data_IF_297803757112
#
_entry.id   IF_297803757112
#
_cell.length_a   1.000
_cell.length_b   1.000
_cell.length_c   1.000
_cell.angle_alpha   90.00
_cell.angle_beta   90.00
_cell.angle_gamma   90.00
#
_symmetry.space_group_name_H-M   'P 1'
#
loop_
_entity.id
_entity.type
_entity.pdbx_description
1 polymer ?
#
# COMPACT_ATOMS: atom_id res chain seq x y z
N UNK A 1 16.02 1.53 9.76
CA UNK A 1 16.13 1.70 8.24
C UNK A 1 15.66 0.69 7.56
N UNK A 2 15.60 1.38 5.89
CA UNK A 2 15.00 0.23 5.18
C UNK A 2 16.18 0.81 3.83
N UNK A 3 16.53 -0.32 3.12
CA UNK A 3 17.13 -0.11 1.76
C UNK A 3 16.34 0.78 0.51
N UNK A 4 16.67 1.54 -0.08
CA UNK A 4 15.93 2.26 -1.01
C UNK A 4 15.74 1.33 -2.25
N UNK A 5 14.24 1.14 -2.52
CA UNK A 5 13.29 0.19 -3.60
C UNK A 5 12.90 0.84 -4.77
N UNK A 6 12.38 0.24 -5.99
CA UNK A 6 11.68 0.30 -7.01
C UNK A 6 10.62 -0.72 -7.19
N UNK A 7 9.82 -0.03 -7.43
CA UNK A 7 8.64 -1.45 -8.10
C UNK A 7 9.32 -2.40 -9.08
N UNK A 8 10.12 -2.35 -9.87
CA UNK A 8 10.99 -3.10 -10.53
C UNK A 8 11.82 -4.32 -9.35
N UNK A 9 11.96 -4.04 -8.51
CA UNK A 9 12.04 -5.40 -7.48
C UNK A 9 10.79 -6.12 -7.37
N UNK A 10 9.53 -5.79 -7.99
CA UNK A 10 8.96 -7.14 -7.75
C UNK A 10 8.35 -7.38 -9.49
N UNK A 11 8.87 -7.21 -10.18
CA UNK A 11 8.56 -7.10 -12.19
C UNK A 11 8.27 -8.96 -12.03
N UNK A 12 7.39 -8.87 -13.30
CA UNK A 12 6.59 -10.40 -13.10
C UNK A 12 5.85 -10.73 -12.07
N UNK A 13 5.45 -9.96 -11.11
CA UNK A 13 4.66 -10.59 -9.97
C UNK A 13 3.35 -8.90 -10.28
N UNK A 14 2.06 -10.08 -10.04
CA UNK A 14 1.24 -8.78 -9.96
C UNK A 14 1.22 -8.15 -8.68
N UNK A 15 1.38 -6.82 -8.38
CA UNK A 15 1.06 -6.11 -6.77
C UNK A 15 -0.21 -5.69 -6.50
N UNK A 16 -0.04 -5.80 -5.37
CA UNK A 16 -1.71 -5.05 -4.59
C UNK A 16 -0.57 -4.19 -3.76
N UNK A 17 -1.06 -2.92 -3.95
CA UNK A 17 -0.10 -1.79 -3.52
C UNK A 17 -1.19 -0.98 -2.55
N UNK A 18 -1.03 -1.10 -0.92
CA UNK A 18 -2.32 -0.02 -0.55
C UNK A 18 -1.57 1.05 0.69
N UNK A 19 -2.15 1.85 0.65
CA UNK A 19 -1.89 3.02 1.46
C UNK A 19 -2.29 2.57 2.72
N UNK A 20 -1.68 2.38 3.81
CA UNK A 20 -2.34 1.67 5.00
C UNK A 20 -2.05 2.81 6.39
N UNK A 21 -2.61 2.05 7.24
CA UNK A 21 -3.14 3.50 8.77
C UNK A 21 -2.48 2.22 9.71
N UNK A 22 -2.12 2.36 11.21
CA UNK A 22 -2.39 1.19 12.53
C UNK A 22 -3.70 2.03 12.96
N UNK A 23 -3.98 3.16 13.01
CA UNK A 23 -4.76 3.93 13.94
C UNK A 23 -6.38 3.89 13.45
N UNK A 24 -6.96 3.65 12.32
CA UNK A 24 -7.87 3.18 11.39
C UNK A 24 -9.23 2.36 11.77
N UNK A 25 -10.26 2.90 11.18
CA UNK A 25 -11.43 1.71 11.79
C UNK A 25 -11.49 0.90 10.56
N UNK A 26 -10.68 0.99 9.60
CA UNK A 26 -10.01 -0.08 8.01
C UNK A 26 -8.56 -0.86 8.72
N UNK A 27 -8.23 -0.88 9.67
CA UNK A 27 -7.14 -1.39 9.77
C UNK A 27 -7.15 -2.56 9.96
N UNK A 28 -8.40 -3.08 10.83
CA UNK A 28 -8.61 -4.63 10.59
C UNK A 28 -8.54 -5.29 9.24
N UNK A 29 -8.42 -4.51 8.03
CA UNK A 29 -8.19 -5.27 6.73
C UNK A 29 -6.66 -5.39 6.93
N UNK A 30 -6.37 -5.24 7.33
CA UNK A 30 -4.69 -6.13 7.29
C UNK A 30 -4.96 -7.50 7.68
N UNK A 31 -5.64 -8.33 8.11
CA UNK A 31 -6.05 -9.43 8.04
C UNK A 31 -6.74 -10.28 6.23
N UNK A 32 -7.23 -9.47 5.75
CA UNK A 32 -7.81 -9.41 4.68
C UNK A 32 -6.69 -9.63 3.11
N UNK A 33 -5.46 -8.86 3.69
CA UNK A 33 -4.42 -8.35 2.76
C UNK A 33 -3.68 -9.48 3.49
N UNK A 34 -3.30 -9.81 4.64
CA UNK A 34 -2.40 -11.38 4.38
C UNK A 34 -3.34 -12.56 4.07
N UNK A 35 -4.24 -12.63 4.50
CA UNK A 35 -4.64 -14.09 3.57
C UNK A 35 -4.94 -13.52 2.03
N UNK A 36 -4.76 -12.58 1.54
CA UNK A 36 -4.61 -12.49 0.30
C UNK A 36 -2.73 -13.31 0.00
N UNK A 37 -2.02 -12.01 0.54
CA UNK A 37 -0.55 -12.12 0.57
C UNK A 37 -0.16 -14.17 0.71
N UNK A 38 -0.85 -14.78 1.62
CA UNK A 38 -0.39 -16.43 1.90
C UNK A 38 -1.35 -17.13 0.58
N UNK A 39 -2.21 -16.85 0.23
CA UNK A 39 -3.20 -17.59 -0.83
C UNK A 39 -2.41 -17.53 -2.31
N UNK A 40 -1.91 -16.43 -2.61
CA UNK A 40 -1.67 -16.10 -3.71
C UNK A 40 0.10 -15.32 -4.18
N UNK A 41 0.60 -15.65 -2.90
CA UNK A 41 2.08 -15.16 -2.95
C UNK A 41 3.34 -15.78 -3.65
N UNK A 42 2.91 -17.17 -3.39
CA UNK A 42 3.85 -18.26 -4.28
C UNK A 42 3.00 -18.09 -5.70
N UNK A 43 1.53 -17.80 -6.35
CA UNK A 43 0.93 -17.36 -7.19
C UNK A 43 1.82 -16.16 -8.05
N UNK A 44 2.52 -15.67 -7.79
CA UNK A 44 2.65 -14.53 -8.53
C UNK A 44 1.96 -13.21 -7.80
N UNK A 45 1.33 -13.46 -6.84
CA UNK A 45 1.16 -12.00 -6.43
C UNK A 45 2.02 -11.35 -5.08
N UNK A 46 1.76 -10.35 -5.03
CA UNK A 46 2.54 -9.12 -3.50
C UNK A 46 1.85 -8.29 -3.09
N UNK A 47 1.27 -8.13 -1.81
CA UNK A 47 0.84 -7.14 -1.52
C UNK A 47 2.04 -6.15 -0.78
N UNK A 48 1.72 -4.92 -1.05
CA UNK A 48 3.05 -3.97 -0.53
C UNK A 48 2.09 -3.14 0.52
N UNK A 49 2.14 -3.07 1.40
CA UNK A 49 1.68 -1.63 2.39
C UNK A 49 2.51 -0.46 2.15
N UNK A 50 1.73 0.61 2.06
CA UNK A 50 2.80 1.95 2.15
C UNK A 50 1.97 2.86 3.37
N UNK A 51 2.68 2.63 4.61
CA UNK A 51 2.15 3.79 5.57
C UNK A 51 1.84 5.22 5.14
N UNK A 52 1.14 5.55 5.75
CA UNK A 52 0.59 6.98 5.06
C UNK A 52 0.10 8.03 6.04
N UNK A 53 0.27 8.98 7.01
CA UNK A 53 -0.23 9.79 8.02
C UNK A 53 -1.08 10.44 7.49
N UNK A 54 -1.25 11.34 6.24
CA UNK A 54 -1.71 12.30 5.63
C UNK A 54 -3.65 12.51 6.13
N UNK A 55 -4.06 11.31 6.33
CA UNK A 55 -5.55 10.57 6.31
C UNK A 55 -5.65 10.79 8.15
N UNK A 56 -6.42 11.94 8.68
CA UNK A 56 -6.98 12.25 10.30
C UNK A 56 -5.43 11.64 11.68
N UNK A 57 -4.12 11.61 10.55
CA UNK A 57 -3.09 11.60 11.49
C UNK A 57 -3.31 10.07 12.07
N UNK A 58 -3.93 8.76 11.51
CA UNK A 58 -3.99 7.75 11.77
C UNK A 58 -2.50 6.80 11.60
N UNK A 59 -2.00 7.04 11.19
CA UNK A 59 -0.21 6.56 11.31
C UNK A 59 0.64 7.53 12.00
N UNK A 60 0.81 7.94 12.96
CA UNK A 60 1.69 8.89 13.56
C UNK A 60 2.90 8.23 13.96
N UNK A 61 3.29 6.67 13.83
CA UNK A 61 4.24 5.72 14.65
C UNK A 61 5.47 6.01 13.66
N UNK A 62 6.60 5.52 13.74
CA UNK A 62 8.07 5.60 13.24
C UNK A 62 7.72 4.43 12.70
N UNK A 63 8.54 3.46 11.51
CA UNK A 63 8.80 2.45 10.23
C UNK A 63 8.88 1.39 11.44
N UNK A 64 9.69 1.87 12.64
CA UNK A 64 10.07 0.23 13.48
C UNK A 64 8.70 0.21 14.24
N UNK A 65 7.93 1.08 14.98
CA UNK A 65 6.51 1.09 15.74
C UNK A 65 5.94 0.22 14.76
N UNK A 66 5.16 1.24 13.50
CA UNK A 66 4.69 0.69 12.27
C UNK A 66 4.88 -0.99 11.79
N UNK A 67 5.93 -1.09 11.80
CA UNK A 67 6.13 -2.88 11.61
C UNK A 67 6.10 -3.14 12.91
N UNK A 68 6.44 -3.37 13.89
CA UNK A 68 5.97 -3.86 14.88
C UNK A 68 4.53 -4.16 15.36
N UNK A 69 3.57 -3.15 15.35
CA UNK A 69 2.33 -3.19 15.28
C UNK A 69 1.51 -4.56 14.26
N UNK A 70 2.05 -3.85 12.90
CA UNK A 70 1.45 -4.53 11.74
C UNK A 70 1.77 -6.34 11.95
N UNK A 71 2.87 -6.43 12.42
CA UNK A 71 3.53 -8.08 12.79
C UNK A 71 2.67 -8.52 14.06
N UNK A 72 3.37 -8.12 15.14
CA UNK A 72 2.24 -8.37 16.58
C UNK A 72 0.78 -8.60 16.43
N UNK A 73 -0.08 -7.74 15.84
CA UNK A 73 -1.01 -7.16 15.55
C UNK A 73 -1.96 -8.30 14.85
N UNK A 74 -1.44 -8.57 14.07
CA UNK A 74 -2.01 -8.76 12.68
C UNK A 74 -1.43 -9.91 11.78
N UNK A 75 -0.32 -10.09 12.41
CA UNK A 75 0.83 -11.25 11.47
C UNK A 75 0.79 -11.17 10.22
N UNK A 76 1.24 -9.81 9.90
CA UNK A 76 1.90 -9.15 8.27
C UNK A 76 3.05 -9.81 8.47
N UNK A 77 2.58 -10.58 7.16
CA UNK A 77 4.38 -11.10 6.37
C UNK A 77 4.30 -9.92 4.92
N UNK A 78 3.76 -9.55 4.55
CA UNK A 78 4.14 -8.88 3.35
C UNK A 78 4.65 -7.60 3.45
N UNK A 79 5.59 -7.37 2.57
CA UNK A 79 6.84 -5.78 2.98
C UNK A 79 5.55 -4.74 3.64
N UNK A 80 6.46 -4.18 4.19
CA UNK A 80 5.52 -2.62 4.20
C UNK A 80 6.45 -1.49 3.73
N UNK A 81 6.48 -0.79 3.23
CA UNK A 81 7.72 0.41 2.74
C UNK A 81 8.08 1.40 3.81
N UNK A 82 8.76 2.28 3.85
CA UNK A 82 8.94 3.62 4.30
C UNK A 82 7.21 4.34 4.26
N UNK A 83 7.28 5.32 5.31
CA UNK A 83 6.18 6.06 5.06
C UNK A 83 6.09 7.19 3.96
N UNK A 84 5.24 7.37 2.99
CA UNK A 84 5.05 8.08 1.75
C UNK A 84 3.89 9.07 2.04
N UNK A 85 4.23 10.13 1.79
CA UNK A 85 2.86 11.37 1.03
C UNK A 85 2.35 11.26 -0.19
N UNK A 86 1.22 11.03 0.53
CA UNK A 86 0.61 10.25 -1.33
C UNK A 86 -0.38 11.81 -2.07
N UNK A 87 -0.51 12.34 -1.33
CA UNK A 87 -1.21 13.40 -1.89
C UNK A 87 -0.68 14.72 -1.30
N UNK A 88 -0.93 15.80 -2.10
CA UNK A 88 -0.37 17.31 -2.08
C UNK A 88 1.11 17.82 -2.93
N UNK A 89 1.63 18.74 -2.40
CA UNK A 89 2.85 19.08 -3.05
C UNK A 89 3.94 18.00 -2.91
N UNK A 90 4.01 17.38 -1.81
CA UNK A 90 5.23 16.24 -1.73
C UNK A 90 4.23 15.25 -1.79
N UNK A 91 3.72 15.15 -2.28
CA UNK A 91 3.32 13.56 -3.39
C UNK A 91 4.10 12.75 -3.95
N UNK A 92 4.48 11.79 -2.98
CA UNK A 92 5.63 10.92 -3.66
C UNK A 92 5.48 10.31 -5.37
N UNK A 93 6.52 10.22 -6.11
CA UNK A 93 5.99 10.37 -7.52
C UNK A 93 5.56 8.83 -7.88
N UNK A 94 5.64 7.60 -7.15
CA UNK A 94 4.98 6.64 -7.05
C UNK A 94 2.97 7.26 -7.13
N UNK A 95 2.97 7.85 -6.32
CA UNK A 95 1.69 8.05 -6.39
C UNK A 95 0.92 9.00 -7.04
N UNK A 96 2.04 10.18 -7.94
CA UNK A 96 1.56 11.03 -8.92
C UNK A 96 1.60 9.55 -10.11
N UNK A 97 1.94 8.85 -10.72
CA UNK A 97 1.40 7.92 -11.92
C UNK A 97 0.13 6.87 -10.99
N UNK A 98 0.18 6.54 -10.08
CA UNK A 98 -0.64 5.96 -9.69
C UNK A 98 -2.42 6.58 -9.51
N UNK A 99 -2.44 7.94 -9.34
CA UNK A 99 -3.46 8.64 -9.11
C UNK A 99 -3.99 9.13 -10.38
N UNK A 100 -3.69 8.51 -11.60
CA UNK A 100 -3.95 9.11 -12.89
C UNK A 100 -4.62 7.74 -13.33
N UNK A 101 -4.64 7.05 -12.91
CA UNK A 101 -5.71 6.14 -12.90
C UNK A 101 -7.07 6.07 -12.24
N UNK A 102 -8.00 6.06 -12.82
CA UNK A 102 -9.50 6.18 -12.35
C UNK A 102 -9.66 5.59 -10.97
N UNK A 103 -10.80 5.85 -10.78
CA UNK A 103 -10.96 5.00 -9.12
C UNK A 103 -13.05 3.93 -9.51
N UNK A 104 -13.04 3.70 -8.68
CA UNK A 104 -14.39 2.66 -9.34
C UNK A 104 -15.17 3.75 -9.64
N UNK A 105 -15.44 4.78 -9.14
CA UNK A 105 -16.65 5.48 -9.38
C UNK A 105 -15.94 6.45 -10.71
N UNK A 106 -14.77 6.39 -11.16
CA UNK A 106 -14.23 6.59 -13.12
C UNK A 106 -13.36 8.02 -12.47
N UNK A 107 -13.25 8.43 -11.50
CA UNK A 107 -12.84 9.45 -10.91
C UNK A 107 -11.24 9.30 -11.03
N UNK A 108 -10.00 10.03 -11.57
CA UNK A 108 -9.06 10.42 -11.09
C UNK A 108 -8.91 11.28 -10.31
N UNK A 109 -7.17 11.57 -9.48
CA UNK A 109 -6.91 12.19 -8.74
C UNK A 109 -6.66 11.47 -7.41
N UNK A 110 -6.12 12.41 -6.68
CA UNK A 110 -6.23 12.14 -4.63
C UNK A 110 -6.83 10.79 -4.37
N UNK A 111 -5.58 10.35 -3.58
CA UNK A 111 -6.02 9.30 -2.99
C UNK A 111 -7.10 9.61 -1.68
N UNK A 112 -8.22 8.93 -1.37
CA UNK A 112 -9.53 9.40 -0.73
C UNK A 112 -9.29 9.56 0.75
N UNK A 113 -8.74 8.00 1.25
CA UNK A 113 -8.80 7.97 2.53
C UNK A 113 -7.78 6.63 2.81
N UNK A 114 -7.31 6.03 4.02
CA UNK A 114 -6.72 5.02 4.49
C UNK A 114 -7.26 3.77 3.62
N UNK A 115 -6.09 2.85 2.99
CA UNK A 115 -6.66 1.63 2.52
C UNK A 115 -7.41 1.54 0.96
N UNK A 116 -6.97 2.54 0.15
CA UNK A 116 -7.07 2.60 -1.21
C UNK A 116 -5.97 1.34 -1.54
N UNK A 117 -6.56 0.61 -2.99
CA UNK A 117 -5.59 0.05 -2.98
C UNK A 117 -5.71 0.38 -4.64
N UNK A 118 -4.31 -0.03 -4.93
CA UNK A 118 -4.06 -0.01 -6.81
C UNK A 118 -3.54 -1.64 -6.50
N UNK A 119 -3.78 -1.96 -8.26
CA UNK A 119 -3.44 -3.39 -8.51
C UNK A 119 -2.67 -2.72 -9.65
N UNK A 120 -1.29 -3.44 -9.67
CA UNK A 120 -0.67 -3.54 -10.83
C UNK A 120 -0.10 -4.86 -11.77
N UNK A 121 0.57 -4.62 -13.08
CA UNK A 121 0.26 -6.02 -13.67
C UNK A 121 1.84 -6.35 -13.09
N UNK A 122 2.17 -7.62 -13.79
CA UNK A 122 3.37 -8.00 -13.37
C UNK A 122 4.46 -7.52 -14.60
N UNK A 123 3.63 -6.55 -15.72
CA UNK A 123 4.64 -5.53 -16.49
C UNK A 123 5.39 -4.54 -15.81
N UNK A 124 4.19 -4.21 -14.90
CA UNK A 124 4.65 -3.06 -14.32
C UNK A 124 3.06 -1.86 -14.29
N UNK A 125 2.47 -2.10 -14.91
CA UNK A 125 1.37 -1.18 -15.59
C UNK A 125 0.31 -1.33 -14.48
N UNK A 126 -0.33 -0.17 -13.51
CA UNK A 126 -1.20 0.22 -13.18
C UNK A 126 -2.37 -0.36 -13.74
N UNK A 127 -2.98 -1.20 -13.01
CA UNK A 127 -4.46 -1.85 -14.13
C UNK A 127 -6.04 -1.50 -13.29
N UNK A 128 -5.88 -1.56 -11.81
CA UNK A 128 -7.32 -0.83 -11.13
C UNK A 128 -6.72 0.15 -10.35
N UNK A 129 -8.23 0.52 -9.25
CA UNK A 129 -7.67 1.15 -8.53
C UNK A 129 -9.26 1.08 -7.50
N UNK A 130 -8.87 0.69 -6.33
CA UNK A 130 -10.18 0.08 -5.47
C UNK A 130 -10.53 0.96 -3.91
#
# INVERSE_FOLDING_TARGET
TGEPTTLGAWSGRAVLLVNVASKCGLTPQYEGLERLQQAYGDRGLTVLGVPCNQFAGQEPGNAEEIQTFCSTTYGVTFPLLEKLDVNGADRHPLYTELTKLADADGEAGDVQWNFEKFVISPAGEPVARI
#
